data_IF_457683867727
#
_entry.id   IF_457683867727
#
_cell.length_a   1.000
_cell.length_b   1.000
_cell.length_c   1.000
_cell.angle_alpha   90.00
_cell.angle_beta   90.00
_cell.angle_gamma   90.00
#
_symmetry.space_group_name_H-M   'P 1'
#
loop_
_entity.id
_entity.type
_entity.pdbx_description
1 polymer ?
#
# COMPACT_ATOMS: atom_id res chain seq x y z
N UNK A 1 9.23 6.04 -21.85
CA UNK A 1 9.49 6.03 -20.72
C UNK A 1 8.22 6.41 -19.43
N UNK A 2 8.81 6.44 -18.09
CA UNK A 2 7.67 6.91 -17.17
C UNK A 2 7.33 8.61 -17.16
N UNK A 3 6.41 8.76 -16.87
CA UNK A 3 6.36 10.74 -17.02
C UNK A 3 7.47 11.02 -15.57
N UNK A 4 7.95 12.47 -15.56
CA UNK A 4 8.22 12.61 -14.80
C UNK A 4 7.25 13.29 -13.40
N UNK A 5 6.56 13.25 -13.65
CA UNK A 5 5.36 13.92 -12.75
C UNK A 5 4.66 12.72 -11.95
N UNK A 6 5.05 11.78 -12.14
CA UNK A 6 4.26 10.31 -11.50
C UNK A 6 5.22 9.93 -10.57
N UNK A 7 5.01 9.75 -9.09
CA UNK A 7 5.58 9.25 -7.97
C UNK A 7 5.67 8.29 -7.74
N UNK A 8 4.82 7.26 -8.06
CA UNK A 8 4.46 6.17 -7.70
C UNK A 8 3.35 5.26 -9.13
N UNK A 9 3.98 4.14 -8.80
CA UNK A 9 3.46 2.98 -9.82
C UNK A 9 2.54 2.22 -8.96
N UNK A 10 1.95 1.65 -8.75
CA UNK A 10 0.76 0.71 -8.99
C UNK A 10 0.83 -0.31 -9.73
N UNK A 11 0.99 -1.82 -9.55
CA UNK A 11 0.15 -2.83 -9.93
C UNK A 11 -0.28 -3.82 -9.09
N UNK A 12 -1.57 -3.47 -9.53
CA UNK A 12 -2.49 -4.17 -8.88
C UNK A 12 -2.53 -5.15 -9.38
N UNK A 13 -2.29 -6.27 -9.35
CA UNK A 13 -2.44 -7.87 -10.23
C UNK A 13 -3.66 -8.88 -9.19
N UNK A 14 -4.50 -9.33 -9.55
CA UNK A 14 -5.30 -10.29 -9.18
C UNK A 14 -4.71 -12.03 -8.91
N UNK A 15 -4.55 -12.37 -8.28
CA UNK A 15 -4.66 -13.99 -7.78
C UNK A 15 -4.49 -14.82 -9.55
N UNK A 16 -3.73 -15.18 -10.08
CA UNK A 16 -3.68 -16.08 -11.39
C UNK A 16 -3.43 -15.14 -12.52
N UNK A 17 -3.70 -13.97 -12.21
CA UNK A 17 -2.85 -12.72 -13.36
C UNK A 17 -1.92 -13.15 -14.14
N UNK A 18 -1.09 -13.78 -13.39
CA UNK A 18 0.76 -14.14 -14.13
C UNK A 18 0.36 -14.78 -15.35
N UNK A 19 -1.11 -15.45 -15.40
CA UNK A 19 -1.28 -16.07 -16.64
C UNK A 19 -1.66 -15.26 -17.94
N UNK A 20 -2.58 -14.06 -17.26
CA UNK A 20 -3.10 -13.35 -18.35
C UNK A 20 -2.48 -12.13 -18.57
N UNK A 21 -1.83 -12.25 -18.36
CA UNK A 21 -0.73 -9.94 -17.82
C UNK A 21 0.37 -10.49 -17.93
N UNK A 22 1.38 -11.49 -17.85
CA UNK A 22 2.40 -11.90 -17.80
C UNK A 22 3.74 -10.95 -18.79
N UNK A 23 2.91 -10.87 -19.96
CA UNK A 23 3.89 -11.00 -21.18
C UNK A 23 4.36 -9.55 -21.09
N UNK A 24 3.67 -8.38 -20.58
CA UNK A 24 4.38 -7.11 -19.93
C UNK A 24 5.75 -7.44 -19.14
N UNK A 25 5.86 -8.40 -18.16
CA UNK A 25 6.71 -8.48 -17.66
C UNK A 25 7.98 -9.38 -17.70
N UNK A 26 7.95 -9.78 -18.85
CA UNK A 26 8.98 -10.65 -19.85
C UNK A 26 9.65 -9.67 -20.20
N UNK A 27 9.37 -8.11 -20.76
CA UNK A 27 10.15 -7.33 -21.32
C UNK A 27 11.33 -6.83 -20.51
N UNK A 28 12.34 -6.78 -20.48
CA UNK A 28 13.21 -6.36 -19.89
C UNK A 28 13.26 -5.21 -19.92
N UNK A 29 12.91 -3.94 -21.01
CA UNK A 29 13.35 -2.86 -20.87
C UNK A 29 11.67 -2.34 -19.57
N UNK A 30 10.48 -2.45 -19.43
CA UNK A 30 9.42 -2.33 -18.78
C UNK A 30 10.64 -2.43 -17.34
N UNK A 31 10.53 -4.23 -16.95
CA UNK A 31 11.33 -3.97 -15.45
C UNK A 31 12.31 -3.44 -15.59
N UNK A 32 13.83 -3.19 -15.94
CA UNK A 32 13.99 -1.80 -15.74
C UNK A 32 13.90 -0.56 -15.63
N UNK A 33 13.01 -0.12 -17.00
CA UNK A 33 12.66 1.39 -16.30
C UNK A 33 11.85 1.33 -15.27
N UNK A 34 10.91 0.67 -14.97
CA UNK A 34 10.19 0.71 -13.50
C UNK A 34 11.62 0.46 -11.97
N UNK A 35 12.02 -0.37 -12.31
CA UNK A 35 13.38 -0.50 -11.38
C UNK A 35 14.01 0.64 -11.34
N UNK A 36 14.63 1.32 -12.54
CA UNK A 36 15.13 2.48 -12.77
C UNK A 36 14.48 3.69 -11.63
N UNK A 37 13.48 3.86 -12.10
CA UNK A 37 12.13 4.57 -11.26
C UNK A 37 12.18 4.57 -10.41
N UNK A 38 12.60 3.16 -9.38
CA UNK A 38 12.18 3.68 -7.92
C UNK A 38 13.97 3.69 -7.02
N UNK A 39 14.60 3.15 -8.15
CA UNK A 39 16.17 3.19 -7.62
C UNK A 39 16.41 5.06 -7.72
N UNK A 40 15.86 5.62 -8.70
CA UNK A 40 15.74 7.32 -8.76
C UNK A 40 15.16 8.28 -7.88
N UNK A 41 14.39 7.16 -6.48
CA UNK A 41 13.82 7.49 -6.27
C UNK A 41 12.06 7.64 -5.97
N UNK A 42 11.37 7.03 -7.02
CA UNK A 42 10.08 6.70 -6.91
C UNK A 42 9.54 5.76 -6.04
N UNK A 43 8.10 5.34 -6.13
CA UNK A 43 7.64 4.31 -5.66
C UNK A 43 6.89 3.33 -6.51
N UNK A 44 6.87 2.20 -5.48
CA UNK A 44 6.43 1.20 -6.42
C UNK A 44 5.57 0.22 -5.37
N UNK A 45 4.15 0.07 -5.60
CA UNK A 45 3.62 -0.70 -4.50
C UNK A 45 2.92 -2.13 -5.62
N UNK A 46 2.76 -2.78 -4.91
CA UNK A 46 2.65 -3.94 -5.78
C UNK A 46 1.39 -4.75 -4.42
N UNK A 47 -0.15 -5.58 -5.62
CA UNK A 47 -0.57 -5.95 -4.98
C UNK A 47 -1.15 -7.61 -5.20
N UNK A 48 -1.43 -8.54 -4.66
CA UNK A 48 -1.71 -9.78 -5.00
C UNK A 48 -0.24 -10.18 -6.29
N UNK A 49 -0.87 -10.47 -7.22
CA UNK A 49 0.63 -10.52 -8.01
C UNK A 49 1.43 -9.94 -9.12
N UNK A 50 1.86 -8.57 -8.49
CA UNK A 50 2.69 -7.94 -8.74
C UNK A 50 3.85 -8.13 -9.86
N UNK A 51 3.91 -7.43 -10.67
CA UNK A 51 5.59 -8.32 -11.75
C UNK A 51 5.20 -9.76 -12.11
N UNK A 52 4.53 -10.59 -11.97
CA UNK A 52 4.65 -11.82 -11.74
C UNK A 52 4.42 -12.46 -13.29
N UNK A 53 5.42 -13.43 -13.06
CA UNK A 53 6.08 -14.01 -14.28
C UNK A 53 6.64 -14.98 -14.19
N UNK A 54 6.65 -16.69 -14.33
CA UNK A 54 7.41 -17.66 -13.91
C UNK A 54 9.04 -17.01 -14.90
N UNK A 55 10.14 -16.50 -14.59
CA UNK A 55 11.31 -16.23 -15.49
C UNK A 55 12.23 -16.36 -14.79
N UNK A 56 13.67 -16.96 -14.85
CA UNK A 56 14.81 -16.60 -14.42
C UNK A 56 14.76 -16.93 -12.75
N UNK A 57 13.97 -18.10 -12.76
CA UNK A 57 14.51 -18.68 -11.17
C UNK A 57 13.74 -17.36 -10.02
N UNK A 58 12.84 -16.69 -10.62
CA UNK A 58 11.76 -15.49 -9.85
C UNK A 58 10.43 -15.50 -10.03
N UNK A 59 9.73 -15.51 -9.54
CA UNK A 59 8.03 -15.13 -9.68
C UNK A 59 7.56 -13.82 -9.57
N UNK A 60 7.73 -12.85 -9.30
CA UNK A 60 8.17 -11.16 -9.02
C UNK A 60 9.40 -10.96 -9.72
N UNK A 61 9.31 -10.34 -11.03
CA UNK A 61 10.42 -9.78 -11.58
C UNK A 61 10.85 -8.62 -11.02
N UNK A 62 9.86 -7.83 -10.13
CA UNK A 62 10.40 -6.42 -9.45
C UNK A 62 10.51 -7.36 -7.54
N UNK A 63 10.62 -8.43 -7.73
CA UNK A 63 11.00 -8.81 -6.27
C UNK A 63 12.51 -7.91 -5.39
N UNK A 64 13.69 -7.47 -5.78
CA UNK A 64 14.41 -7.16 -5.33
C UNK A 64 13.73 -5.63 -4.92
N UNK A 65 12.73 -4.76 -5.84
CA UNK A 65 12.31 -3.78 -5.19
C UNK A 65 11.27 -4.09 -4.59
N UNK A 66 10.70 -4.95 -4.17
CA UNK A 66 9.40 -5.29 -3.20
C UNK A 66 10.10 -5.75 -1.80
N UNK A 67 11.10 -6.24 -2.11
CA UNK A 67 12.08 -7.16 -0.54
C UNK A 67 11.43 -8.22 -0.80
N UNK A 68 10.65 -8.84 -1.69
CA UNK A 68 9.80 -10.43 -1.46
C UNK A 68 9.97 -11.08 -2.45
N UNK A 69 9.91 -12.44 -2.54
CA UNK A 69 9.61 -12.84 -4.01
C UNK A 69 8.68 -14.30 -3.64
N UNK A 70 7.20 -14.71 -4.36
CA UNK A 70 6.88 -16.26 -4.03
C UNK A 70 7.52 -17.26 -4.24
N UNK A 71 7.90 -18.40 -3.36
CA UNK A 71 8.15 -19.76 -3.24
C UNK A 71 7.00 -20.11 -4.84
N UNK A 72 8.04 -21.38 -5.44
CA UNK A 72 7.41 -21.80 -6.91
C UNK A 72 7.11 -23.08 -6.30
N UNK A 73 7.65 -23.52 -5.37
CA UNK A 73 7.50 -24.92 -5.14
C UNK A 73 5.92 -25.25 -4.25
N UNK A 74 5.36 -26.84 -3.51
CA UNK A 74 4.53 -26.58 -3.15
C UNK A 74 4.41 -26.56 -1.77
N UNK A 75 5.89 -26.06 -1.12
CA UNK A 75 5.54 -25.95 0.36
C UNK A 75 6.98 -25.04 0.68
N UNK A 76 6.62 -23.93 1.43
CA UNK A 76 7.66 -22.76 2.28
C UNK A 76 8.57 -24.08 3.11
N UNK A 77 10.26 -23.85 2.42
CA UNK A 77 10.93 -23.79 3.45
C UNK A 77 11.26 -22.90 4.38
N UNK A 78 10.51 -22.93 5.99
CA UNK A 78 10.87 -22.45 7.08
C UNK A 78 11.90 -21.97 7.26
N UNK A 79 12.86 -22.35 6.76
CA UNK A 79 14.46 -21.79 6.87
C UNK A 79 14.99 -20.24 6.08
N UNK A 80 13.87 -19.97 5.33
CA UNK A 80 14.61 -18.55 4.32
C UNK A 80 13.80 -17.55 5.34
N UNK A 81 13.15 -17.76 6.22
CA UNK A 81 12.06 -16.54 6.86
C UNK A 81 12.71 -16.00 8.26
N UNK A 82 13.14 -15.44 8.05
CA UNK A 82 13.89 -14.47 9.64
C UNK A 82 13.30 -13.34 9.04
N UNK A 83 11.83 -12.90 9.37
CA UNK A 83 11.11 -11.81 9.40
C UNK A 83 10.90 -11.07 10.68
N UNK A 84 11.87 -9.53 11.17
CA UNK A 84 11.53 -9.13 11.63
C UNK A 84 10.39 -7.97 11.60
N UNK A 85 9.31 -8.41 12.36
CA UNK A 85 7.60 -7.85 12.26
C UNK A 85 8.20 -6.43 13.43
N UNK A 86 7.78 -5.20 12.29
CA UNK A 86 7.66 -3.84 12.67
C UNK A 86 6.87 -3.91 13.54
N UNK A 87 7.16 -3.07 14.97
CA UNK A 87 6.01 -2.85 16.04
C UNK A 87 5.03 -1.96 15.46
N UNK A 88 5.85 -0.76 15.02
CA UNK A 88 4.94 0.02 14.37
C UNK A 88 5.59 0.78 13.08
N UNK A 89 4.50 0.67 12.32
CA UNK A 89 5.22 1.41 10.80
C UNK A 89 4.08 2.51 9.92
N UNK A 90 4.23 3.33 9.24
CA UNK A 90 3.95 4.35 9.25
C UNK A 90 2.54 3.99 7.80
N UNK A 91 2.48 2.57 6.99
CA UNK A 91 1.56 1.95 6.75
C UNK A 91 0.56 1.31 6.80
N UNK A 92 0.85 1.26 8.49
CA UNK A 92 -0.22 0.35 8.98
C UNK A 92 -0.38 1.21 10.43
N UNK A 93 -0.45 2.33 10.43
CA UNK A 93 -0.50 3.18 11.79
C UNK A 93 -2.50 3.46 12.12
N UNK A 94 -3.25 3.72 10.81
CA UNK A 94 -4.45 3.53 11.44
C UNK A 94 -4.87 2.21 11.34
N UNK A 95 -4.47 0.80 11.06
CA UNK A 95 -5.06 -0.04 11.28
C UNK A 95 -5.22 -1.12 12.45
N UNK A 96 -6.51 -1.39 12.97
CA UNK A 96 -6.79 -1.48 14.49
C UNK A 96 -6.11 -2.56 14.77
N UNK A 97 -5.71 -2.86 16.10
CA UNK A 97 -4.63 -4.23 16.62
C UNK A 97 -5.87 -5.00 17.16
N UNK A 98 -5.87 -6.14 17.38
CA UNK A 98 -6.59 -7.00 18.07
C UNK A 98 -6.02 -7.27 20.26
N UNK A 99 -6.61 -7.80 20.69
CA UNK A 99 -5.96 -7.78 22.64
C UNK A 99 -4.81 -8.73 22.46
N UNK A 100 -4.31 -8.98 21.30
CA UNK A 100 -3.12 -9.75 21.16
C UNK A 100 -1.91 -8.43 20.77
N UNK A 101 -2.76 -7.65 20.01
CA UNK A 101 -1.69 -6.63 19.95
C UNK A 101 -1.26 -7.08 18.03
N UNK A 102 -1.99 -7.84 17.68
CA UNK A 102 -1.88 -8.06 15.87
C UNK A 102 -2.88 -7.47 15.25
N UNK A 103 -2.30 -6.97 13.70
CA UNK A 103 -2.93 -5.97 13.22
C UNK A 103 -4.35 -6.78 12.29
N UNK A 104 -5.73 -6.01 12.59
CA UNK A 104 -6.77 -6.47 12.02
C UNK A 104 -6.70 -6.37 10.74
N UNK A 105 -6.31 -7.00 9.74
CA UNK A 105 -6.08 -7.17 8.41
C UNK A 105 -6.73 -7.58 7.13
N UNK A 106 -7.49 -7.47 6.38
CA UNK A 106 -7.98 -8.49 5.56
C UNK A 106 -7.40 -8.72 4.12
N UNK A 107 -6.74 -9.61 4.04
CA UNK A 107 -5.51 -9.75 2.60
C UNK A 107 -6.70 -10.85 1.32
N UNK A 108 -8.02 -11.04 1.97
CA UNK A 108 -8.90 -12.30 1.40
C UNK A 108 -7.69 -13.60 1.04
N UNK A 109 -8.51 -13.69 0.10
CA UNK A 109 -7.32 -15.23 0.00
C UNK A 109 -6.00 -14.97 -1.07
N UNK A 110 -5.21 -13.82 -0.76
CA UNK A 110 -4.30 -13.05 -0.71
C UNK A 110 -3.21 -14.11 -1.30
N UNK A 111 -1.97 -13.67 -2.37
CA UNK A 111 -1.08 -14.73 -2.53
C UNK A 111 -0.39 -15.01 -1.24
N UNK A 112 -0.20 -16.52 -1.84
CA UNK A 112 0.62 -17.67 -0.74
C UNK A 112 1.81 -17.65 -1.05
N UNK A 113 2.54 -18.41 -0.60
CA UNK A 113 4.07 -19.02 -0.09
C UNK A 113 4.95 -17.83 -0.76
N UNK A 114 4.64 -16.34 0.11
CA UNK A 114 5.69 -15.09 -0.93
C UNK A 114 6.68 -15.44 0.38
N UNK A 115 7.53 -14.73 0.48
CA UNK A 115 8.55 -14.65 1.52
C UNK A 115 9.57 -13.57 1.16
N UNK A 116 10.47 -13.34 2.42
CA UNK A 116 11.04 -12.33 2.74
C UNK A 116 12.55 -12.50 1.94
N UNK A 117 13.45 -11.62 0.91
CA UNK A 117 14.57 -11.76 0.72
C UNK A 117 16.08 -11.61 1.49
N UNK A 118 15.34 -10.38 2.33
CA UNK A 118 16.64 -10.30 3.01
C UNK A 118 15.75 -9.86 4.85
N UNK A 119 16.64 -9.14 5.58
CA UNK A 119 16.62 -8.50 6.54
C UNK A 119 16.26 -7.16 6.61
N UNK A 120 16.41 -6.61 5.48
CA UNK A 120 16.48 -4.94 5.15
C UNK A 120 14.95 -5.08 4.43
N UNK A 121 14.24 -6.02 4.36
CA UNK A 121 12.93 -5.50 4.17
C UNK A 121 12.29 -5.74 5.60
N UNK A 122 11.12 -4.62 5.99
CA UNK A 122 10.65 -4.25 6.61
C UNK A 122 9.19 -4.66 6.40
N UNK A 123 8.30 -5.09 7.27
CA UNK A 123 7.25 -6.28 7.21
C UNK A 123 6.51 -5.56 8.41
N UNK A 124 5.32 -5.20 7.85
CA UNK A 124 4.08 -4.85 8.50
C UNK A 124 2.96 -5.55 8.91
N UNK A 125 3.00 -7.08 8.54
CA UNK A 125 2.07 -8.03 8.74
C UNK A 125 2.59 -9.35 8.01
N UNK A 126 2.83 -10.65 9.22
CA UNK A 126 3.35 -11.74 8.95
C UNK A 126 2.54 -13.16 9.46
N UNK A 127 2.06 -13.97 9.14
CA UNK A 127 1.30 -14.91 9.55
C UNK A 127 1.78 -16.30 8.72
N UNK A 128 1.90 -17.18 9.40
CA UNK A 128 1.82 -18.67 8.93
C UNK A 128 2.81 -18.88 8.18
N UNK A 129 4.03 -18.10 8.90
CA UNK A 129 5.56 -17.86 7.75
C UNK A 129 5.06 -17.45 6.82
N UNK A 130 4.54 -16.66 5.82
CA UNK A 130 4.27 -16.25 4.85
C UNK A 130 4.03 -14.71 5.03
N UNK A 131 4.43 -13.74 3.95
CA UNK A 131 4.05 -12.18 4.08
C UNK A 131 2.99 -12.02 3.33
N UNK A 132 2.24 -10.98 4.25
CA UNK A 132 1.20 -10.56 3.59
C UNK A 132 1.35 -9.22 3.36
N UNK A 133 2.17 -8.14 4.21
CA UNK A 133 2.40 -6.89 3.68
C UNK A 133 4.32 -6.92 4.13
N UNK A 134 4.77 -6.10 3.07
CA UNK A 134 6.24 -5.41 3.51
C UNK A 134 6.31 -4.02 2.83
N UNK A 135 7.06 -3.71 3.38
CA UNK A 135 7.91 -2.35 2.89
C UNK A 135 8.90 -2.28 3.31
N UNK A 136 9.77 -1.99 1.64
CA UNK A 136 11.31 -2.41 1.26
C UNK A 136 12.19 -1.10 0.54
N UNK A 137 13.18 -0.80 1.02
CA UNK A 137 14.30 0.35 0.57
C UNK A 137 14.33 -0.13 -0.36
N UNK A 138 14.23 0.80 -1.79
CA UNK A 138 15.30 0.02 -3.15
C UNK A 138 15.87 1.76 -3.38
N UNK A 139 17.25 1.79 -3.80
CA UNK A 139 17.66 2.89 -3.69
C UNK A 139 17.24 4.21 -3.10
N UNK A 140 16.99 5.10 -3.68
CA UNK A 140 16.27 6.50 -3.02
C UNK A 140 14.66 5.96 -2.86
N UNK A 141 14.19 5.15 -3.48
CA UNK A 141 12.89 5.17 -3.60
C UNK A 141 12.39 3.92 -2.81
N UNK A 142 10.91 3.42 -3.00
CA UNK A 142 10.33 2.55 -1.67
C UNK A 142 10.04 1.78 -2.81
N UNK A 143 9.67 -0.12 -2.32
CA UNK A 143 8.58 -0.55 -2.67
C UNK A 143 7.53 -0.96 -2.05
N UNK A 144 6.22 -1.64 -2.27
CA UNK A 144 5.38 -1.97 -0.89
C UNK A 144 4.87 -3.05 -1.78
N UNK A 145 4.41 -3.79 -0.67
CA UNK A 145 3.89 -5.12 -1.45
C UNK A 145 2.64 -5.59 -0.61
N UNK A 146 1.93 -5.63 -1.22
CA UNK A 146 0.46 -6.32 -0.20
C UNK A 146 -0.10 -7.55 -0.60
N UNK A 147 -0.65 -8.89 -0.14
CA UNK A 147 -0.48 -10.14 -0.84
C UNK A 147 -2.08 -10.26 -1.46
N UNK A 148 -2.75 -9.21 -0.71
CA UNK A 148 -4.13 -8.92 -1.50
C UNK A 148 -5.22 -7.73 -0.57
N UNK A 149 -6.02 -7.23 -1.30
CA UNK A 149 -6.29 -5.67 -0.84
C UNK A 149 -8.33 -6.05 -0.98
N UNK A 150 -8.58 -6.76 -0.81
CA UNK A 150 -10.37 -6.33 -1.02
C UNK A 150 -10.49 -5.17 -0.53
N UNK A 151 -11.64 -4.35 -1.12
CA UNK A 151 -12.39 -3.63 -0.35
C UNK A 151 -13.30 -3.85 1.04
N UNK A 152 -12.41 -2.69 1.57
CA UNK A 152 -12.80 -2.10 2.99
C UNK A 152 -12.33 -0.79 3.46
N UNK A 153 -12.98 -0.33 4.14
CA UNK A 153 -12.27 1.27 4.80
C UNK A 153 -10.90 1.29 5.23
N UNK A 154 -10.62 0.23 6.31
CA UNK A 154 -9.55 -0.47 6.14
C UNK A 154 -8.07 -0.68 5.18
N UNK A 155 -8.38 -1.13 4.20
CA UNK A 155 -7.47 -1.54 2.96
C UNK A 155 -7.72 -0.67 2.44
N UNK A 156 -8.66 0.38 1.67
CA UNK A 156 -8.76 1.65 1.34
C UNK A 156 -7.28 2.64 2.03
N UNK A 157 -7.46 2.94 3.18
CA UNK A 157 -6.43 3.38 4.20
C UNK A 157 -5.44 2.68 4.02
N UNK A 158 -5.03 1.49 4.19
CA UNK A 158 -3.42 0.88 3.75
C UNK A 158 -3.36 1.34 2.70
N UNK A 159 -3.50 1.36 1.77
CA UNK A 159 -3.31 1.51 0.25
C UNK A 159 -2.83 2.71 0.01
N UNK A 160 -3.55 3.59 0.38
CA UNK A 160 -3.49 5.30 0.71
C UNK A 160 -1.98 5.69 1.07
N UNK A 161 -2.22 4.88 3.01
CA UNK A 161 -0.88 5.25 3.37
C UNK A 161 0.57 4.21 2.43
N UNK A 162 0.42 3.14 1.70
CA UNK A 162 1.22 2.14 0.94
C UNK A 162 1.51 3.68 -0.11
N UNK A 163 1.02 3.82 -0.91
CA UNK A 163 1.22 5.01 -1.65
C UNK A 163 2.02 6.58 -1.11
N UNK A 164 1.82 7.36 -0.06
CA UNK A 164 2.45 8.10 0.52
C UNK A 164 3.75 7.87 0.74
N UNK A 165 3.70 6.23 1.54
CA UNK A 165 4.69 5.65 1.89
C UNK A 165 6.25 5.58 1.01
N UNK A 166 5.39 4.90 0.06
CA UNK A 166 6.43 4.56 -1.64
C UNK A 166 7.14 5.69 -2.25
N UNK A 167 6.00 6.99 -2.41
CA UNK A 167 6.28 7.84 -2.43
C UNK A 167 7.46 8.85 -1.75
N UNK A 168 7.81 8.76 -0.79
CA UNK A 168 8.51 9.26 0.23
C UNK A 168 7.97 10.43 0.60
N UNK A 169 6.70 10.77 0.81
CA UNK A 169 5.66 11.74 0.72
C UNK A 169 4.92 11.62 2.08
N UNK A 170 4.77 11.12 2.89
CA UNK A 170 4.88 10.77 4.76
C UNK A 170 3.90 12.13 4.94
N UNK A 171 4.98 12.92 5.17
CA UNK A 171 4.52 14.04 5.62
C UNK A 171 3.57 15.29 5.17
N UNK A 172 3.15 14.68 3.86
CA UNK A 172 2.17 15.21 3.22
C UNK A 172 0.39 14.21 3.29
N UNK A 173 0.30 13.57 3.70
CA UNK A 173 -0.31 12.37 4.23
C UNK A 173 -1.64 13.56 4.69
N UNK A 174 -1.38 14.56 5.72
CA UNK A 174 -2.24 15.13 6.12
C UNK A 174 -2.81 16.48 5.79
N UNK A 175 -2.62 16.57 4.44
CA UNK A 175 -3.20 17.55 3.43
C UNK A 175 -4.52 17.38 3.17
N UNK A 176 -5.85 17.57 3.31
CA UNK A 176 -7.25 16.96 2.57
C UNK A 176 -7.30 15.68 3.32
N UNK A 177 -6.98 15.46 4.40
CA UNK A 177 -7.03 14.20 5.03
C UNK A 177 -8.46 14.17 6.57
N UNK A 178 -8.71 12.86 6.83
CA UNK A 178 -9.65 12.42 8.04
C UNK A 178 -9.18 11.39 8.69
N UNK A 179 -8.62 11.81 10.28
CA UNK A 179 -8.60 10.87 11.03
C UNK A 179 -9.08 9.83 11.06
N UNK A 180 -10.54 9.61 10.48
CA UNK A 180 -11.68 8.61 10.83
C UNK A 180 -11.64 8.02 9.54
N UNK A 181 -11.55 6.73 9.71
CA UNK A 181 -11.81 6.23 8.30
C UNK A 181 -12.95 6.10 7.40
N UNK A 182 -14.22 6.37 8.11
CA UNK A 182 -15.32 6.41 7.30
C UNK A 182 -15.63 7.81 7.17
N UNK A 183 -15.11 9.09 6.96
CA UNK A 183 -14.55 9.96 6.91
C UNK A 183 -13.64 10.55 5.68
N UNK A 184 -14.19 10.69 4.63
CA UNK A 184 -13.49 11.34 3.44
C UNK A 184 -13.48 13.06 3.42
N UNK A 185 -11.82 13.48 2.64
CA UNK A 185 -11.74 15.29 2.67
C UNK A 185 -11.36 15.22 1.04
N UNK A 186 -12.47 15.55 0.50
CA UNK A 186 -12.18 16.24 -0.82
C UNK A 186 -11.77 17.50 -1.28
N UNK A 187 -10.22 18.30 -1.29
CA UNK A 187 -10.48 19.52 -1.32
C UNK A 187 -10.08 19.75 -3.50
N UNK A 188 -10.88 20.75 -3.63
CA UNK A 188 -11.07 22.04 -4.76
C UNK A 188 -10.74 23.06 -4.72
N UNK A 189 -8.97 22.99 -4.55
CA UNK A 189 -8.57 24.40 -4.38
C UNK A 189 -8.77 25.38 -5.67
N UNK A 190 -8.96 25.09 -6.74
CA UNK A 190 -9.58 25.88 -8.20
C UNK A 190 -11.31 26.45 -7.69
N UNK A 191 -11.43 25.78 -7.40
CA UNK A 191 -12.84 25.90 -6.85
C UNK A 191 -13.07 27.01 -5.31
N UNK A 192 -11.99 27.05 -4.78
CA UNK A 192 -11.55 27.95 -3.46
C UNK A 192 -12.53 26.85 -2.58
N UNK A 193 -12.91 25.63 -2.61
CA UNK A 193 -13.80 24.85 -1.77
C UNK A 193 -13.44 23.41 -1.31
N UNK A 194 -13.54 22.88 -0.27
CA UNK A 194 -13.35 21.68 -0.07
C UNK A 194 -14.60 20.50 0.54
N UNK A 195 -14.70 19.53 0.60
CA UNK A 195 -16.24 18.63 1.16
C UNK A 195 -15.57 17.53 2.31
N UNK A 196 -16.38 17.48 3.10
CA UNK A 196 -16.13 16.24 4.28
C UNK A 196 -17.52 15.26 3.98
N UNK A 197 -17.01 14.06 3.88
CA UNK A 197 -17.81 13.55 3.15
C UNK A 197 -18.07 12.38 4.51
N UNK A 198 -18.95 11.98 5.23
CA UNK A 198 -19.46 10.54 6.22
C UNK A 198 -20.40 9.47 5.57
N UNK A 199 -19.22 7.92 5.29
CA UNK A 199 -19.61 6.99 4.24
C UNK A 199 -20.17 6.47 4.70
N UNK A 200 -20.95 6.65 6.07
CA UNK A 200 -21.67 5.46 6.79
C UNK A 200 -23.07 6.01 7.18
N UNK A 201 -23.76 5.08 7.65
CA UNK A 201 -25.18 5.37 8.38
C UNK A 201 -25.45 5.53 9.18
N UNK A 202 -24.03 6.23 10.07
CA UNK A 202 -24.01 6.31 11.33
C UNK A 202 -23.43 7.44 11.47
N UNK A 203 -24.08 8.42 12.91
CA UNK A 203 -22.67 9.76 12.79
C UNK A 203 -21.79 9.84 13.33
N UNK A 204 -20.68 10.28 12.61
CA UNK A 204 -19.12 10.28 13.33
C UNK A 204 -18.46 11.57 13.22
N UNK A 205 -17.61 11.44 14.81
CA UNK A 205 -16.78 12.32 14.90
C UNK A 205 -14.96 12.25 13.93
N UNK A 206 -14.71 13.12 13.45
CA UNK A 206 -13.81 13.10 12.86
C UNK A 206 -12.73 14.80 13.52
N UNK A 207 -11.62 14.68 13.13
CA UNK A 207 -10.22 16.07 12.88
C UNK A 207 -10.12 15.56 11.29
N UNK A 208 -10.61 16.74 10.91
CA UNK A 208 -10.42 16.98 9.20
C UNK A 208 -8.83 18.26 9.04
N UNK A 209 -8.41 17.54 8.56
CA UNK A 209 -6.98 18.55 7.95
C UNK A 209 -7.34 19.14 6.71
N UNK A 210 -7.04 20.80 6.55
CA UNK A 210 -7.68 21.03 5.26
C UNK A 210 -6.25 20.94 4.54
N UNK A 211 -5.69 22.02 3.36
CA UNK A 211 -4.97 21.78 2.47
C UNK A 211 -3.39 22.27 3.08
N UNK A 212 -3.39 22.75 3.66
CA UNK A 212 -2.33 23.49 4.72
C UNK A 212 -1.92 22.11 6.05
N UNK A 213 -3.13 21.53 6.18
CA UNK A 213 -3.04 20.70 7.22
C UNK A 213 -2.68 20.72 8.81
N UNK A 214 -3.97 22.01 8.63
CA UNK A 214 -4.47 22.43 9.98
C UNK A 214 -5.48 21.76 10.18
N UNK A 215 -5.78 21.41 12.00
CA UNK A 215 -6.76 20.02 11.93
C UNK A 215 -8.10 20.85 12.44
N UNK A 216 -8.91 20.47 12.31
CA UNK A 216 -10.35 21.16 12.83
C UNK A 216 -11.41 20.15 13.20
N UNK A 217 -11.88 19.57 14.64
CA UNK A 217 -12.60 18.81 14.75
C UNK A 217 -14.33 19.30 14.34
N UNK A 218 -14.95 17.73 13.86
CA UNK A 218 -15.97 18.03 13.63
C UNK A 218 -17.34 16.72 13.66
N UNK A 219 -18.16 16.95 14.07
CA UNK A 219 -19.15 15.91 13.76
C UNK A 219 -20.09 15.99 12.52
N UNK A 220 -20.37 14.64 11.87
CA UNK A 220 -20.97 14.51 10.73
C UNK A 220 -22.57 13.60 11.04
N UNK A 221 -23.26 14.05 10.67
CA UNK A 221 -24.71 13.32 10.57
C UNK A 221 -24.43 11.90 9.40
N UNK A 222 -25.29 10.95 9.61
CA UNK A 222 -25.48 9.76 8.55
C UNK A 222 -25.70 10.22 7.33
N UNK A 223 -24.53 9.44 6.31
CA UNK A 223 -24.22 10.12 4.51
C UNK A 223 -24.67 11.62 4.82
N UNK A 224 -23.78 12.43 5.44
CA UNK A 224 -23.81 14.01 5.60
C UNK A 224 -22.94 14.21 4.48
N UNK A 225 -22.93 15.26 3.49
CA UNK A 225 -21.78 15.97 3.00
C UNK A 225 -21.56 17.26 3.24
N UNK A 226 -20.76 18.33 4.42
CA UNK A 226 -20.34 19.17 4.55
C UNK A 226 -19.33 19.73 3.67
N UNK A 227 -20.26 20.96 2.90
CA UNK A 227 -18.77 21.75 2.42
C UNK A 227 -18.64 23.25 2.92
N UNK A 228 -17.35 23.47 2.70
CA UNK A 228 -16.36 24.42 3.37
C UNK A 228 -15.66 25.48 2.40
N UNK A 229 -15.25 26.77 2.49
CA UNK A 229 -14.95 27.55 1.45
C UNK A 229 -13.52 27.88 2.03
N UNK A 230 -12.42 27.90 1.05
CA UNK A 230 -10.92 27.57 1.27
C UNK A 230 -10.60 29.18 2.36
#
# INVERSE_FOLDING_TARGET
>A
GIPEDVDVIINAGDAGTAWSGGDEWLDEQIVTAVRRFVWEGGGFVGVGEPSAVQRGGRYFQLADVLGVDKEQGFTLSTDKYHVTQADSHFITQDVPRDESGRLVLDFGEGMKNVYALGTDTEIGEYSDHEVHLSAHPYGRGRGVYLAGLPYSHENTRLLIRSMYYAACKEGEMKKWFSDNLFCEVHGYPEAGKYAVVNNTSRGQSTVVYDGDGHGTSMELLPCEIKWFDL
#
